data_IF_638400592863
#
_entry.id   IF_638400592863
#
_cell.length_a   1.000
_cell.length_b   1.000
_cell.length_c   1.000
_cell.angle_alpha   90.00
_cell.angle_beta   90.00
_cell.angle_gamma   90.00
#
_symmetry.space_group_name_H-M   'P 1'
#
loop_
_entity.id
_entity.type
_entity.pdbx_description
1 polymer ?
#
# COMPACT_ATOMS: atom_id res chain seq x y z
N UNK A 1 -13.35 22.89 -13.65
CA UNK A 1 -13.11 23.67 -11.92
C UNK A 1 -11.34 23.42 -11.19
N UNK A 2 -11.46 24.16 -10.32
CA UNK A 2 -9.86 24.53 -9.42
C UNK A 2 -9.58 23.56 -8.58
N UNK A 3 -8.60 22.46 -8.93
CA UNK A 3 -8.04 21.81 -8.01
C UNK A 3 -8.51 22.06 -6.21
N UNK A 4 -9.37 20.74 -5.37
CA UNK A 4 -9.42 21.51 -4.52
C UNK A 4 -8.82 20.45 -3.48
N UNK A 5 -6.98 20.74 -2.58
CA UNK A 5 -6.44 19.93 -1.53
C UNK A 5 -7.34 19.65 -0.84
N UNK A 6 -7.02 18.00 -0.75
CA UNK A 6 -7.75 17.42 0.18
C UNK A 6 -9.24 16.02 -0.49
N UNK A 7 -9.42 16.72 -1.69
CA UNK A 7 -10.76 16.08 -1.81
C UNK A 7 -9.64 15.09 -3.32
N UNK A 8 -10.45 14.12 -3.39
CA UNK A 8 -9.80 13.35 -4.73
C UNK A 8 -10.40 13.77 -5.71
N UNK A 9 -9.71 14.13 -7.33
CA UNK A 9 -10.20 14.76 -8.01
C UNK A 9 -10.87 13.70 -8.81
N UNK A 10 -11.57 12.66 -8.72
CA UNK A 10 -12.14 11.70 -8.95
C UNK A 10 -13.63 11.28 -8.37
N UNK A 11 -14.56 11.89 -9.23
CA UNK A 11 -15.54 11.53 -8.69
C UNK A 11 -17.07 10.32 -7.91
N UNK A 12 -15.30 9.35 -8.74
CA UNK A 12 -16.00 7.98 -8.24
C UNK A 12 -14.45 7.10 -7.43
N UNK A 13 -14.13 8.04 -7.39
CA UNK A 13 -12.75 7.92 -6.02
C UNK A 13 -13.03 7.67 -5.06
N UNK A 14 -12.09 6.34 -4.82
CA UNK A 14 -12.14 6.11 -3.18
C UNK A 14 -12.07 6.96 -1.99
N UNK A 15 -12.68 7.58 -0.82
CA UNK A 15 -12.44 8.58 0.00
C UNK A 15 -10.78 8.49 0.23
N UNK A 16 -10.12 9.54 0.75
CA UNK A 16 -9.48 9.78 1.34
C UNK A 16 -9.23 8.88 2.94
N UNK A 17 -8.12 8.16 2.99
CA UNK A 17 -8.48 7.49 4.63
C UNK A 17 -9.31 6.25 4.25
N UNK A 18 -9.46 5.76 3.29
CA UNK A 18 -10.36 4.25 3.37
C UNK A 18 -9.45 3.37 3.26
N UNK A 19 -9.19 2.48 4.35
CA UNK A 19 -8.19 1.41 4.51
C UNK A 19 -8.53 0.29 3.22
N UNK A 20 -8.00 -0.32 2.75
CA UNK A 20 -8.30 -1.12 1.71
C UNK A 20 -8.67 -2.15 2.43
N UNK A 21 -9.84 -3.04 2.07
CA UNK A 21 -10.61 -4.47 2.64
C UNK A 21 -9.32 -5.29 2.78
N UNK A 22 -8.49 -5.38 1.90
CA UNK A 22 -7.06 -6.87 2.25
C UNK A 22 -6.30 -5.98 2.50
N UNK A 23 -6.29 -4.72 3.12
CA UNK A 23 -5.10 -4.57 4.54
C UNK A 23 -5.84 -4.70 5.69
N UNK A 24 -6.86 -4.85 5.93
CA UNK A 24 -7.85 -4.88 6.92
C UNK A 24 -7.75 -6.41 7.21
N UNK A 25 -8.23 -7.02 6.52
CA UNK A 25 -8.46 -8.55 6.49
C UNK A 25 -6.92 -8.89 6.94
N UNK A 26 -5.69 -8.99 6.09
CA UNK A 26 -4.72 -9.10 6.56
C UNK A 26 -4.03 -8.92 7.44
N UNK A 27 -4.32 -7.77 8.47
CA UNK A 27 -4.26 -7.15 9.63
C UNK A 27 -4.74 -8.06 11.05
N UNK A 28 -5.99 -8.64 10.58
CA UNK A 28 -6.86 -9.45 11.79
C UNK A 28 -6.48 -10.70 11.67
N UNK A 29 -5.79 -11.04 10.29
CA UNK A 29 -5.04 -12.61 9.87
C UNK A 29 -3.89 -12.75 10.76
N UNK A 30 -3.27 -11.43 10.95
CA UNK A 30 -1.55 -11.71 11.00
C UNK A 30 -2.22 -11.72 12.75
N UNK A 31 -2.94 -11.09 13.32
CA UNK A 31 -3.25 -10.83 14.55
C UNK A 31 -3.81 -11.88 15.40
N UNK A 32 -4.77 -12.73 14.43
CA UNK A 32 -4.61 -14.48 14.70
C UNK A 32 -4.06 -15.12 14.56
N UNK A 33 -2.85 -15.01 13.87
CA UNK A 33 -2.13 -16.03 13.89
C UNK A 33 -0.53 -15.79 15.05
N UNK A 34 -0.22 -14.36 15.31
CA UNK A 34 0.80 -13.82 16.56
C UNK A 34 0.15 -14.29 17.95
N UNK A 35 0.55 -15.43 18.71
CA UNK A 35 0.58 -15.57 19.93
C UNK A 35 1.06 -14.14 20.75
N UNK A 36 0.34 -13.30 21.55
CA UNK A 36 1.03 -12.06 22.41
C UNK A 36 1.99 -12.50 23.43
N UNK A 37 1.22 -13.75 24.09
CA UNK A 37 1.60 -13.77 25.44
C UNK A 37 3.29 -14.53 24.69
N UNK A 38 3.64 -15.51 23.87
CA UNK A 38 4.86 -16.08 23.73
C UNK A 38 5.62 -14.87 23.19
N UNK A 39 5.28 -14.00 22.33
CA UNK A 39 6.22 -12.70 22.05
C UNK A 39 6.59 -11.82 23.41
N UNK A 40 5.84 -11.69 24.10
CA UNK A 40 6.38 -11.11 25.37
C UNK A 40 7.06 -11.81 26.05
N UNK A 41 7.00 -13.24 26.58
CA UNK A 41 7.67 -13.97 26.71
C UNK A 41 9.07 -14.10 26.39
N UNK A 42 9.25 -13.82 24.63
CA UNK A 42 11.05 -13.93 23.93
C UNK A 42 11.16 -12.59 24.00
N UNK A 43 10.53 -11.66 24.09
CA UNK A 43 10.89 -10.43 24.22
C UNK A 43 11.97 -10.39 25.43
N UNK A 44 10.96 -10.63 26.83
CA UNK A 44 11.66 -10.92 28.06
C UNK A 44 13.11 -11.39 28.60
N UNK A 45 12.76 -12.47 27.33
CA UNK A 45 14.27 -13.40 27.19
C UNK A 45 15.63 -12.69 26.88
N UNK A 46 15.25 -11.65 26.27
CA UNK A 46 16.57 -10.84 25.35
C UNK A 46 17.33 -10.25 26.60
N UNK A 47 18.63 -10.62 26.99
CA UNK A 47 19.38 -10.22 27.82
C UNK A 47 20.07 -8.78 27.61
N UNK A 48 20.54 -8.64 25.68
CA UNK A 48 20.73 -7.06 25.00
C UNK A 48 19.92 -6.72 24.21
N UNK A 49 18.74 -6.16 24.69
CA UNK A 49 18.25 -5.85 23.22
C UNK A 49 18.72 -5.56 21.78
N UNK A 50 19.82 -4.98 22.40
CA UNK A 50 20.34 -3.88 21.18
C UNK A 50 21.13 -4.18 20.08
N UNK A 51 22.25 -5.44 21.41
CA UNK A 51 22.40 -6.85 20.21
C UNK A 51 21.64 -7.83 19.18
N UNK A 52 21.20 -8.00 20.13
CA UNK A 52 19.40 -8.72 19.37
C UNK A 52 19.13 -8.30 18.42
N UNK A 53 18.62 -7.11 18.48
CA UNK A 53 17.54 -6.26 17.18
C UNK A 53 18.76 -5.70 16.24
N UNK A 54 20.52 -5.53 16.41
CA UNK A 54 20.68 -5.52 15.24
C UNK A 54 21.97 -6.99 14.79
N UNK A 55 21.64 -8.24 15.31
CA UNK A 55 21.66 -9.35 14.96
C UNK A 55 20.71 -10.01 13.72
N UNK A 56 19.10 -9.81 14.04
CA UNK A 56 18.17 -10.03 13.52
C UNK A 56 17.97 -9.00 12.44
N UNK A 57 18.24 -7.62 12.57
CA UNK A 57 18.19 -6.64 11.48
C UNK A 57 19.74 -7.14 10.11
N UNK A 58 20.45 -7.55 10.64
CA UNK A 58 21.96 -7.70 9.77
C UNK A 58 21.17 -9.29 9.02
N UNK A 59 20.80 -9.93 9.67
CA UNK A 59 20.25 -11.28 9.23
C UNK A 59 18.42 -11.48 8.10
N UNK A 60 18.21 -10.58 8.50
CA UNK A 60 17.00 -10.46 7.79
C UNK A 60 17.31 -10.08 6.24
N UNK A 61 17.89 -9.70 5.68
CA UNK A 61 18.29 -9.25 3.82
C UNK A 61 18.31 -11.00 3.41
N UNK A 62 18.89 -11.87 4.16
CA UNK A 62 19.29 -13.48 3.69
C UNK A 62 18.03 -14.23 4.18
N UNK A 63 16.79 -14.12 5.19
CA UNK A 63 15.95 -14.33 5.62
C UNK A 63 14.46 -14.15 4.48
N UNK A 64 14.46 -12.57 4.10
CA UNK A 64 13.92 -12.22 3.22
C UNK A 64 14.52 -12.00 2.01
N UNK A 65 13.90 -13.00 0.87
CA UNK A 65 14.00 -12.58 -0.57
C UNK A 65 14.20 -11.36 -0.88
N UNK A 66 15.22 -10.58 -1.69
CA UNK A 66 15.16 -9.87 -2.04
C UNK A 66 13.94 -8.86 -2.91
N UNK A 67 13.32 -8.28 -2.55
CA UNK A 67 12.29 -7.77 -3.41
C UNK A 67 13.00 -6.83 -4.99
N UNK A 68 12.74 -8.11 -5.77
CA UNK A 68 12.75 -7.38 -7.39
C UNK A 68 12.26 -5.98 -6.96
N UNK A 69 13.90 -5.46 -7.93
CA UNK A 69 13.36 -4.33 -7.96
C UNK A 69 12.08 -3.87 -9.47
N UNK A 70 10.86 -3.91 -8.79
CA UNK A 70 9.86 -3.86 -9.42
C UNK A 70 10.00 -4.55 -10.84
N UNK A 71 9.06 -5.49 -11.42
CA UNK A 71 8.16 -6.54 -12.48
C UNK A 71 7.91 -5.07 -12.97
N UNK A 72 8.84 -4.65 -14.42
CA UNK A 72 8.35 -4.24 -15.36
C UNK A 72 6.54 -3.16 -15.21
N UNK A 73 7.09 -2.13 -14.87
CA UNK A 73 5.00 -1.57 -15.42
C UNK A 73 5.03 -1.89 -16.71
N UNK A 74 4.48 -3.28 -17.11
CA UNK A 74 4.06 -3.18 -18.66
C UNK A 74 3.74 -1.74 -19.29
N UNK A 75 4.26 -1.83 -20.18
CA UNK A 75 4.09 -0.35 -20.78
C UNK A 75 2.61 -0.37 -21.58
N UNK A 76 1.89 -0.11 -20.28
CA UNK A 76 0.61 0.57 -20.69
C UNK A 76 -0.05 1.06 -22.30
N UNK A 77 -0.12 0.44 -23.29
CA UNK A 77 -0.33 1.30 -24.90
C UNK A 77 -1.11 2.42 -24.46
N UNK A 78 -0.64 3.68 -24.62
CA UNK A 78 -1.14 5.18 -24.47
C UNK A 78 -2.50 5.14 -25.20
N UNK A 79 -3.53 5.23 -24.25
CA UNK A 79 -5.08 5.44 -24.47
C UNK A 79 -5.05 6.40 -25.42
N UNK A 80 -5.20 6.03 -26.40
CA UNK A 80 -5.90 7.65 -27.88
C UNK A 80 -7.75 7.48 -27.14
N UNK A 81 -7.88 8.74 -26.68
CA UNK A 81 -9.18 9.65 -26.55
C UNK A 81 -9.82 10.59 -27.69
N UNK A 82 -10.25 9.98 -28.64
CA UNK A 82 -11.21 10.69 -29.48
C UNK A 82 -12.29 12.17 -28.77
N UNK A 83 -11.99 12.84 -28.40
CA UNK A 83 -13.28 13.84 -28.09
C UNK A 83 -13.87 14.56 -29.50
N UNK A 84 -14.76 14.06 -29.54
CA UNK A 84 -15.72 14.96 -31.18
C UNK A 84 -17.04 15.75 -29.97
N UNK A 85 -16.79 17.19 -30.45
CA UNK A 85 -17.55 18.07 -30.12
C UNK A 85 -18.81 18.67 -31.16
N UNK A 86 -19.83 17.85 -31.02
CA UNK A 86 -21.08 18.23 -32.06
C UNK A 86 -21.56 19.80 -31.14
N UNK A 87 -20.69 20.48 -32.10
CA UNK A 87 -21.88 22.03 -31.48
C UNK A 87 -23.02 22.12 -31.21
N UNK A 88 -23.93 22.42 -30.29
CA UNK A 88 -24.65 22.78 -30.86
C UNK A 88 -25.20 23.83 -31.85
N UNK A 89 -25.49 23.83 -32.69
CA UNK A 89 -25.79 24.70 -33.57
C UNK A 89 -26.62 25.82 -33.20
N UNK A 90 -26.31 27.20 -32.92
CA UNK A 90 -26.69 27.98 -32.37
C UNK A 90 -28.47 28.26 -33.63
N UNK A 91 -29.29 27.90 -32.65
CA UNK A 91 -30.58 28.03 -33.16
C UNK A 91 -31.40 29.66 -32.60
N UNK A 92 -30.84 30.27 -34.29
CA UNK A 92 -31.57 31.92 -33.99
C UNK A 92 -32.94 32.08 -33.57
#
# INVERSE_FOLDING_TARGET
>A
MPFKKGTSGNPLGRPVGSISSSTKLLREQIGLAVDGNKLSNMLNQITNPTEYINAVSKLLPYAIGKKKAYEEIEEMEPLEVTINFTGTDENN
#
